data_IF_901442124425
#
_entry.id   IF_901442124425
#
_cell.length_a   1.000
_cell.length_b   1.000
_cell.length_c   1.000
_cell.angle_alpha   90.00
_cell.angle_beta   90.00
_cell.angle_gamma   90.00
#
_symmetry.space_group_name_H-M   'P 1'
#
loop_
_entity.id
_entity.type
_entity.pdbx_description
1 polymer ?
#
# COMPACT_ATOMS: atom_id res chain seq x y z
N UNK A 1 15.43 -6.90 -13.64
CA UNK A 1 14.84 -6.68 -12.42
C UNK A 1 15.41 -7.79 -11.29
N UNK A 2 15.88 -7.25 -10.27
CA UNK A 2 15.94 -8.29 -8.66
C UNK A 2 15.21 -8.19 -7.75
N UNK A 3 14.49 -6.84 -7.95
CA UNK A 3 13.28 -7.31 -6.43
C UNK A 3 12.35 -6.38 -7.17
N UNK A 4 11.18 -6.05 -6.59
CA UNK A 4 9.96 -5.55 -6.08
C UNK A 4 9.51 -5.00 -5.41
N UNK A 5 9.09 -3.30 -4.82
CA UNK A 5 9.22 -3.38 -3.89
C UNK A 5 7.09 -2.58 -4.26
N UNK A 6 6.38 -3.32 -3.68
CA UNK A 6 4.89 -3.01 -3.92
C UNK A 6 4.88 -2.05 -2.45
N UNK A 7 3.86 -0.89 -2.98
CA UNK A 7 2.89 -0.39 -2.27
C UNK A 7 1.68 -1.24 -1.11
N UNK A 8 1.35 -1.09 0.11
CA UNK A 8 0.04 -1.86 0.79
C UNK A 8 -1.31 -1.53 -0.04
N UNK A 9 -1.78 -0.80 0.69
CA UNK A 9 -3.08 -0.06 0.39
C UNK A 9 -3.75 -0.09 -0.49
N UNK A 10 -4.54 -0.68 -1.10
CA UNK A 10 -5.22 -1.19 -2.69
C UNK A 10 -4.38 -1.27 -3.81
N UNK A 11 -3.13 -1.57 -3.24
CA UNK A 11 -2.18 -2.38 -4.33
C UNK A 11 -2.24 -3.65 -4.60
N UNK A 12 -1.50 -4.63 -3.38
CA UNK A 12 -1.10 -5.63 -2.79
C UNK A 12 -2.65 -6.04 -1.60
N UNK A 13 -3.15 -5.06 -0.92
CA UNK A 13 -3.89 -5.83 -0.06
C UNK A 13 -5.26 -5.03 -0.41
N UNK A 14 -6.04 -5.60 -0.01
CA UNK A 14 -7.44 -4.49 -0.11
C UNK A 14 -7.64 -4.30 1.97
N UNK A 15 -7.17 -3.32 2.23
CA UNK A 15 -7.36 -2.81 3.19
C UNK A 15 -8.05 -2.17 3.56
N UNK A 16 -9.17 -1.70 3.18
CA UNK A 16 -10.37 -0.11 3.36
C UNK A 16 -11.55 -0.41 4.50
N UNK A 17 -11.87 -1.78 4.39
CA UNK A 17 -12.39 -2.27 5.48
C UNK A 17 -12.02 -2.08 7.16
N UNK A 18 -11.09 -2.54 7.15
CA UNK A 18 -9.81 -2.36 8.47
C UNK A 18 -9.96 -0.87 8.99
N UNK A 19 -9.70 0.45 7.67
CA UNK A 19 -9.35 1.68 8.42
C UNK A 19 -11.20 2.25 8.12
N UNK A 20 -12.05 1.84 7.45
CA UNK A 20 -13.41 2.42 7.69
C UNK A 20 -14.26 2.31 9.12
N UNK A 21 -13.46 0.61 9.58
CA UNK A 21 -14.15 0.44 10.32
C UNK A 21 -14.06 0.80 11.94
N UNK A 22 -12.23 1.03 11.59
CA UNK A 22 -11.48 1.87 12.77
C UNK A 22 -11.70 3.65 12.76
N UNK A 23 -11.67 4.29 11.72
CA UNK A 23 -12.18 5.76 11.87
C UNK A 23 -13.32 5.61 12.46
N UNK A 24 -14.76 4.31 12.28
CA UNK A 24 -15.58 5.28 12.64
C UNK A 24 -15.96 4.67 14.05
N UNK A 25 -15.16 3.73 14.29
CA UNK A 25 -15.33 3.91 16.16
C UNK A 25 -14.46 4.27 16.30
N UNK A 26 -13.90 5.35 16.18
CA UNK A 26 -13.11 6.58 16.35
C UNK A 26 -13.99 8.00 16.60
N UNK A 27 -14.74 8.23 15.50
CA UNK A 27 -15.50 9.13 15.66
C UNK A 27 -16.64 8.89 16.30
N UNK A 28 -16.83 7.49 16.73
CA UNK A 28 -18.16 7.24 17.85
C UNK A 28 -17.79 7.14 19.36
N UNK A 29 -16.41 7.14 19.21
CA UNK A 29 -16.20 7.16 20.69
C UNK A 29 -16.03 9.01 21.15
N UNK A 30 -15.54 9.48 19.60
CA UNK A 30 -15.76 10.73 19.84
C UNK A 30 -17.30 11.80 20.41
N UNK A 31 -17.99 10.89 19.88
CA UNK A 31 -19.81 11.39 19.67
C UNK A 31 -19.49 12.27 18.70
N UNK A 32 -18.62 11.70 17.48
CA UNK A 32 -19.28 12.35 16.30
C UNK A 32 -20.07 11.41 14.97
N UNK A 33 -20.78 11.96 13.61
CA UNK A 33 -20.93 10.84 13.09
C UNK A 33 -19.83 10.35 12.35
N UNK A 34 -20.02 9.22 11.65
CA UNK A 34 -19.49 7.88 10.96
C UNK A 34 -19.06 8.48 9.81
N UNK A 35 -18.43 8.14 8.91
CA UNK A 35 -18.28 8.22 7.72
C UNK A 35 -18.38 7.15 6.39
N UNK A 36 -18.74 7.33 5.38
CA UNK A 36 -18.90 6.66 4.82
C UNK A 36 -17.44 6.09 4.18
N UNK A 37 -17.55 4.30 3.16
CA UNK A 37 -16.55 3.86 2.58
C UNK A 37 -15.68 5.16 1.37
N UNK A 38 -17.06 5.11 1.09
CA UNK A 38 -16.47 6.40 -0.53
C UNK A 38 -15.21 7.23 0.41
N UNK A 39 -16.11 7.92 1.32
CA UNK A 39 -15.35 9.08 1.57
C UNK A 39 -13.92 8.66 2.35
N UNK A 40 -14.00 7.69 3.31
CA UNK A 40 -12.88 7.30 3.57
C UNK A 40 -11.73 6.27 2.24
N UNK A 41 -11.86 6.17 1.50
CA UNK A 41 -11.14 5.69 0.20
C UNK A 41 -10.73 7.12 -0.25
N UNK A 42 -11.73 8.12 -0.40
CA UNK A 42 -11.06 9.58 -0.95
C UNK A 42 -9.65 9.72 -0.06
N UNK A 43 -9.72 9.55 1.76
CA UNK A 43 -8.69 9.80 2.48
C UNK A 43 -7.33 9.28 2.59
N UNK A 44 -7.83 8.29 1.87
CA UNK A 44 -6.41 6.95 1.87
C UNK A 44 -5.33 7.78 1.56
N UNK A 45 -4.09 6.99 1.85
CA UNK A 45 -3.11 7.26 0.98
C UNK A 45 -1.83 8.46 1.23
N UNK A 46 -1.90 9.14 2.24
CA UNK A 46 -1.18 10.16 2.82
C UNK A 46 -0.80 10.23 4.18
N UNK A 47 -1.17 8.81 4.93
CA UNK A 47 -0.94 8.29 6.15
C UNK A 47 -2.11 8.46 6.83
N UNK A 48 -1.79 7.95 8.35
CA UNK A 48 -3.22 8.20 9.27
C UNK A 48 -3.53 9.58 9.82
N UNK A 49 -2.71 10.68 9.72
CA UNK A 49 -3.12 11.26 10.53
C UNK A 49 -3.52 12.45 9.46
N UNK A 50 -3.10 12.31 7.83
CA UNK A 50 -4.33 12.79 7.29
C UNK A 50 -5.80 12.43 6.68
N UNK A 51 -6.20 11.08 7.04
CA UNK A 51 -7.22 10.46 7.32
C UNK A 51 -8.16 10.67 8.19
N UNK A 52 -7.16 11.38 9.49
CA UNK A 52 -8.29 11.29 10.41
C UNK A 52 -8.52 12.49 10.54
N UNK A 53 -7.89 13.66 10.07
CA UNK A 53 -7.76 14.86 9.96
C UNK A 53 -8.77 15.46 8.72
N UNK A 54 -8.89 14.47 7.70
CA UNK A 54 -10.42 14.59 6.51
C UNK A 54 -11.59 13.76 7.24
N UNK A 55 -11.12 12.86 7.75
CA UNK A 55 -12.70 12.47 8.63
C UNK A 55 -13.18 13.08 9.92
N UNK A 56 -12.42 13.82 10.63
CA UNK A 56 -12.96 14.86 11.95
C UNK A 56 -14.04 16.03 11.20
N UNK A 57 -13.36 16.43 9.80
CA UNK A 57 -13.58 17.82 8.99
C UNK A 57 -15.00 17.39 8.49
N UNK A 58 -15.08 15.74 7.81
CA UNK A 58 -16.55 15.48 7.45
C UNK A 58 -17.55 14.43 8.45
N UNK A 59 -17.17 14.91 9.36
CA UNK A 59 -17.83 14.57 10.32
C UNK A 59 -18.37 15.74 11.09
N UNK A 60 -18.26 17.18 10.23
CA UNK A 60 -18.22 18.15 10.98
C UNK A 60 -17.91 19.05 12.26
N UNK A 61 -16.48 18.38 12.57
CA UNK A 61 -15.98 19.22 13.66
C UNK A 61 -14.67 19.33 12.86
N UNK A 62 -13.91 20.70 13.46
CA UNK A 62 -13.00 21.36 12.55
C UNK A 62 -11.66 20.15 13.41
N UNK A 63 -10.69 19.81 12.54
CA UNK A 63 -9.81 18.67 12.83
C UNK A 63 -9.12 19.55 13.85
N UNK A 64 -8.63 20.86 13.09
CA UNK A 64 -7.48 21.54 13.77
C UNK A 64 -7.48 21.91 15.69
N UNK A 65 -8.77 21.37 16.42
CA UNK A 65 -9.30 21.51 17.68
C UNK A 65 -8.83 20.25 18.34
N UNK A 66 -9.37 19.24 17.18
CA UNK A 66 -9.32 17.68 18.09
C UNK A 66 -8.91 16.64 17.36
N UNK A 67 -7.36 17.03 16.97
CA UNK A 67 -7.00 16.20 15.31
C UNK A 67 -5.94 15.09 16.86
N UNK A 68 -5.57 15.93 18.05
CA UNK A 68 -4.80 14.62 18.63
C UNK A 68 -5.53 13.84 19.59
N UNK A 69 -6.55 14.35 20.01
CA UNK A 69 -7.03 13.56 20.56
C UNK A 69 -7.75 12.52 19.76
N UNK A 70 -8.22 12.65 18.52
CA UNK A 70 -8.57 11.67 17.23
C UNK A 70 -7.52 10.97 16.81
N UNK A 71 -6.46 11.17 17.02
CA UNK A 71 -5.02 10.92 16.61
C UNK A 71 -4.61 8.85 17.75
N UNK A 72 -4.79 10.03 19.14
CA UNK A 72 -5.01 8.70 20.09
C UNK A 72 -5.73 8.07 20.14
N UNK A 73 -7.11 8.25 19.90
CA UNK A 73 -7.75 7.01 19.98
C UNK A 73 -8.04 6.18 18.93
N UNK A 74 -7.58 6.78 17.77
CA UNK A 74 -7.34 6.13 16.11
C UNK A 74 -6.31 4.97 16.70
N UNK A 75 -5.13 5.74 17.07
CA UNK A 75 -4.35 4.65 17.39
C UNK A 75 -4.31 3.28 18.17
N UNK A 76 -4.77 3.36 19.01
CA UNK A 76 -5.73 2.24 19.97
C UNK A 76 -6.54 1.27 19.11
N UNK A 77 -7.16 1.80 18.69
CA UNK A 77 -8.20 1.42 17.91
C UNK A 77 -8.31 0.22 16.57
N UNK A 78 -7.41 1.18 16.06
CA UNK A 78 -6.27 1.06 14.47
C UNK A 78 -5.34 -0.19 14.94
N UNK A 79 -4.57 -0.43 16.10
CA UNK A 79 -3.61 -1.39 16.24
C UNK A 79 -4.32 -3.15 16.69
N UNK A 80 -5.54 -2.87 17.08
CA UNK A 80 -6.39 -4.28 17.14
C UNK A 80 -6.92 -4.61 16.10
N UNK A 81 -7.53 -3.12 15.65
CA UNK A 81 -8.24 -3.81 14.52
C UNK A 81 -7.96 -3.58 12.62
N UNK A 82 -6.65 -3.02 12.64
CA UNK A 82 -5.87 -3.58 11.26
C UNK A 82 -6.22 -4.52 10.65
N UNK A 83 -6.54 -5.49 10.87
CA UNK A 83 -6.46 -6.91 10.24
C UNK A 83 -7.76 -7.07 9.72
N UNK A 84 -9.03 -6.54 10.41
CA UNK A 84 -10.58 -6.48 10.27
C UNK A 84 -10.51 -6.76 8.34
N UNK A 85 -11.13 -7.71 8.09
CA UNK A 85 -11.58 -7.71 6.85
C UNK A 85 -10.55 -7.68 5.99
N UNK A 86 -9.08 -7.36 6.21
CA UNK A 86 -8.07 -7.40 4.61
C UNK A 86 -8.26 -8.89 3.85
N UNK A 87 -7.86 -8.69 3.10
CA UNK A 87 -8.01 -9.87 1.99
C UNK A 87 -6.71 -9.05 0.47
N UNK A 88 -6.30 -10.47 0.13
CA UNK A 88 -5.38 -9.53 -1.15
C UNK A 88 -6.33 -9.19 -2.13
N UNK A 89 -5.77 -8.44 -2.93
CA UNK A 89 -6.36 -8.04 -4.26
C UNK A 89 -6.53 -9.01 -5.09
N UNK A 90 -7.28 -8.91 -6.09
CA UNK A 90 -7.20 -10.05 -6.54
C UNK A 90 -5.74 -10.64 -8.04
N UNK A 91 -5.73 -11.86 -8.21
CA UNK A 91 -4.97 -11.72 -8.99
C UNK A 91 -3.32 -11.39 -8.45
N UNK A 92 -3.30 -11.05 -7.36
CA UNK A 92 -1.52 -10.53 -6.38
C UNK A 92 -1.15 -11.91 -6.17
N UNK A 93 -1.88 -12.53 -5.34
CA UNK A 93 -1.42 -13.40 -4.75
C UNK A 93 0.00 -14.36 -6.06
N UNK A 94 -0.69 -14.93 -6.80
CA UNK A 94 -0.54 -15.41 -8.14
C UNK A 94 0.71 -14.93 -8.95
N UNK A 95 0.55 -13.63 -9.29
CA UNK A 95 1.60 -12.98 -9.66
C UNK A 95 3.03 -13.51 -8.31
N UNK A 96 2.46 -12.89 -7.12
CA UNK A 96 3.85 -12.81 -5.89
C UNK A 96 4.43 -14.34 -5.71
N UNK A 97 3.77 -15.55 -5.75
CA UNK A 97 4.13 -16.29 -6.04
C UNK A 97 4.99 -16.83 -7.20
N UNK A 98 4.63 -16.28 -8.32
CA UNK A 98 5.65 -16.81 -9.71
C UNK A 98 6.67 -15.85 -9.78
N UNK A 99 6.95 -14.52 -9.18
CA UNK A 99 8.14 -13.97 -9.32
C UNK A 99 8.98 -14.28 -8.10
N UNK A 100 8.77 -14.83 -6.82
CA UNK A 100 9.34 -15.62 -6.02
C UNK A 100 9.83 -16.39 -6.50
N UNK A 101 8.93 -17.19 -6.92
CA UNK A 101 10.12 -18.73 -7.67
C UNK A 101 11.08 -17.86 -9.03
N UNK A 102 10.83 -17.12 -9.72
CA UNK A 102 12.35 -16.84 -10.48
C UNK A 102 13.60 -15.92 -9.27
N UNK A 103 13.26 -16.25 -8.28
CA UNK A 103 14.51 -15.46 -7.86
C UNK A 103 14.37 -14.53 -7.08
N UNK A 104 12.99 -13.36 -7.44
CA UNK A 104 12.95 -12.34 -7.81
C UNK A 104 12.22 -11.47 -5.85
N UNK A 105 13.30 -10.63 -4.90
CA UNK A 105 13.02 -10.71 -4.12
C UNK A 105 11.97 -9.44 -3.77
N UNK A 106 11.25 -9.68 -3.11
CA UNK A 106 9.57 -8.89 -3.09
C UNK A 106 9.79 -7.85 -1.61
N UNK A 107 8.95 -6.75 -1.64
CA UNK A 107 9.25 -6.08 -0.51
C UNK A 107 8.12 -5.26 -0.45
N UNK A 108 7.57 -4.80 1.07
CA UNK A 108 6.51 -4.06 0.66
C UNK A 108 6.75 -2.44 1.90
N UNK A 109 6.47 -1.78 0.57
CA UNK A 109 7.27 0.21 1.12
C UNK A 109 5.39 0.83 1.28
N UNK A 110 5.00 1.14 2.57
CA UNK A 110 3.73 1.79 2.91
C UNK A 110 3.77 3.00 3.86
N UNK A 111 3.00 4.37 3.61
CA UNK A 111 3.16 5.09 4.62
C UNK A 111 2.06 4.67 5.53
N UNK A 112 1.43 3.14 5.73
CA UNK A 112 0.91 2.70 6.76
C UNK A 112 1.45 2.96 7.72
N UNK A 113 1.05 3.04 9.64
CA UNK A 113 2.33 2.93 10.21
C UNK A 113 3.02 1.15 10.70
N UNK A 114 4.51 1.27 10.59
CA UNK A 114 5.20 0.09 10.55
C UNK A 114 4.05 -1.07 11.15
N UNK A 115 3.95 -1.08 12.33
CA UNK A 115 3.28 -2.15 12.87
C UNK A 115 1.92 -2.77 12.23
N UNK A 116 1.15 -1.96 12.17
CA UNK A 116 0.05 -1.75 11.32
C UNK A 116 0.15 -2.47 9.94
N UNK A 117 1.14 -2.01 9.25
CA UNK A 117 1.74 -2.56 8.26
C UNK A 117 2.09 -4.18 8.06
N UNK A 118 2.70 -4.25 8.75
CA UNK A 118 3.51 -5.64 9.41
C UNK A 118 2.27 -6.61 9.48
N UNK A 119 1.49 -6.06 10.54
CA UNK A 119 0.26 -7.00 10.87
C UNK A 119 -0.49 -7.18 9.50
N UNK A 120 -1.33 -6.47 8.91
CA UNK A 120 -1.69 -6.29 8.13
C UNK A 120 -1.35 -7.56 6.49
N UNK A 121 0.10 -7.38 6.41
CA UNK A 121 1.00 -8.38 5.08
C UNK A 121 0.69 -9.69 5.88
N UNK A 122 1.28 -9.97 7.12
CA UNK A 122 1.64 -11.41 7.78
C UNK A 122 -0.32 -11.75 7.83
N UNK A 123 -1.05 -11.18 7.89
CA UNK A 123 -2.72 -11.65 7.81
C UNK A 123 -3.01 -11.88 6.52
N UNK A 124 -2.76 -11.17 5.60
CA UNK A 124 -2.83 -11.89 4.23
C UNK A 124 -2.04 -12.96 3.43
N UNK A 125 -0.90 -12.49 3.66
CA UNK A 125 -0.05 -13.55 2.84
C UNK A 125 1.37 -14.30 3.76
N UNK A 126 0.89 -14.07 4.90
CA UNK A 126 1.86 -15.39 6.07
C UNK A 126 3.43 -14.68 6.09
N UNK A 127 4.06 -14.89 6.69
CA UNK A 127 5.04 -13.89 7.44
C UNK A 127 6.35 -14.15 6.52
N UNK A 128 6.21 -15.24 5.35
CA UNK A 128 7.64 -16.09 4.79
C UNK A 128 7.41 -15.22 2.99
N UNK A 129 6.01 -14.70 2.90
CA UNK A 129 6.26 -14.54 1.54
C UNK A 129 7.26 -13.39 0.82
N UNK A 130 6.88 -11.99 1.71
CA UNK A 130 7.84 -10.94 1.58
C UNK A 130 9.47 -10.94 2.53
N UNK A 131 10.74 -10.76 1.53
CA UNK A 131 11.83 -10.50 2.11
C UNK A 131 11.64 -9.08 2.87
N UNK A 132 10.85 -8.33 3.20
CA UNK A 132 10.89 -7.28 3.79
C UNK A 132 9.54 -6.35 3.91
N UNK A 133 9.07 -6.11 5.18
CA UNK A 133 8.06 -4.76 5.05
C UNK A 133 8.55 -3.79 5.69
N UNK A 134 8.45 -2.63 5.28
CA UNK A 134 8.13 -1.13 5.40
C UNK A 134 7.05 -0.46 5.33
N UNK A 135 6.72 0.01 6.76
CA UNK A 135 5.82 0.72 6.77
C UNK A 135 6.41 2.11 7.50
N UNK A 136 5.64 3.13 7.78
CA UNK A 136 6.05 4.41 8.13
C UNK A 136 6.50 4.16 9.53
N UNK A 137 8.20 4.77 9.82
CA UNK A 137 8.83 4.71 10.86
C UNK A 137 9.23 6.61 10.84
N UNK A 138 9.43 7.35 11.82
CA UNK A 138 9.85 8.37 11.98
C UNK A 138 11.33 9.37 11.43
N UNK A 139 11.84 8.08 11.07
CA UNK A 139 13.26 8.37 10.39
C UNK A 139 13.61 7.61 9.04
N UNK A 140 12.39 7.29 8.85
CA UNK A 140 12.32 7.84 7.23
C UNK A 140 11.61 8.38 6.85
N UNK A 141 11.49 9.34 6.13
CA UNK A 141 10.49 9.88 5.49
C UNK A 141 9.29 9.55 4.38
N UNK A 142 8.19 10.13 4.60
CA UNK A 142 6.88 9.45 4.14
C UNK A 142 7.11 9.03 2.84
N UNK A 143 6.30 8.30 1.80
CA UNK A 143 6.09 9.11 0.43
C UNK A 143 5.49 10.21 0.01
N UNK A 144 5.92 11.10 -1.04
CA UNK A 144 6.51 10.31 -2.12
C UNK A 144 8.26 10.77 -2.22
N UNK A 145 8.56 11.15 -0.96
CA UNK A 145 10.02 10.78 -0.53
C UNK A 145 10.61 9.46 -0.90
N UNK A 146 11.81 9.73 -1.89
CA UNK A 146 12.66 8.47 -2.27
C UNK A 146 13.25 7.17 -1.11
N UNK A 147 13.54 8.24 -0.12
CA UNK A 147 14.26 7.76 0.93
C UNK A 147 14.09 6.19 1.59
N UNK A 148 12.47 5.67 1.69
CA UNK A 148 12.05 4.70 1.82
C UNK A 148 12.53 3.33 0.41
N UNK A 149 12.63 3.88 -0.18
CA UNK A 149 12.75 2.59 -1.57
C UNK A 149 14.30 2.38 -1.38
N UNK A 150 14.95 3.25 -1.68
CA UNK A 150 16.86 3.25 -1.05
C UNK A 150 16.45 2.68 0.12
N UNK A 151 16.11 2.29 1.49
CA UNK A 151 16.00 1.94 2.84
C UNK A 151 15.95 0.53 2.66
N UNK A 152 14.70 0.44 1.69
CA UNK A 152 14.01 -0.85 1.27
C UNK A 152 15.28 -1.67 0.44
N UNK A 153 15.72 -1.12 -0.63
CA UNK A 153 16.55 -1.68 -1.40
C UNK A 153 17.87 -2.01 -1.01
N UNK A 154 18.55 -1.25 -0.18
CA UNK A 154 19.57 -2.05 0.84
C UNK A 154 19.22 -2.73 1.70
N UNK A 155 17.99 -3.17 2.53
CA UNK A 155 17.91 -4.46 3.05
C UNK A 155 17.58 -5.54 2.48
N UNK A 156 17.25 -5.26 1.28
CA UNK A 156 17.50 -6.39 0.16
C UNK A 156 18.74 -7.15 -0.50
N UNK A 157 19.67 -6.15 -0.07
CA UNK A 157 20.78 -6.34 -0.75
C UNK A 157 20.84 -6.21 -2.13
N UNK A 158 20.13 -5.25 -2.97
CA UNK A 158 20.22 -4.79 -4.35
C UNK A 158 19.99 -3.53 -4.62
N UNK A 159 20.60 -3.43 -6.31
CA UNK A 159 20.51 -1.98 -6.28
C UNK A 159 19.72 -1.47 -6.57
N UNK A 160 19.06 -0.45 -5.95
CA UNK A 160 17.70 0.37 -6.32
C UNK A 160 17.44 0.89 -7.62
N UNK A 161 18.70 0.56 -8.87
CA UNK A 161 18.37 0.51 -10.24
C UNK A 161 17.68 -0.72 -10.81
N UNK A 162 17.83 -1.71 -9.73
CA UNK A 162 17.25 -2.52 -10.33
C UNK A 162 16.01 -2.98 -9.77
N UNK A 163 15.50 -2.22 -9.01
CA UNK A 163 14.24 -2.50 -8.32
C UNK A 163 12.96 -2.29 -9.43
N UNK A 164 11.82 -2.75 -9.27
CA UNK A 164 10.77 -2.10 -10.10
C UNK A 164 9.86 -1.80 -8.53
N UNK A 165 8.97 -0.83 -8.87
CA UNK A 165 8.03 0.26 -7.63
C UNK A 165 6.48 -0.18 -8.44
N UNK A 166 5.86 -0.33 -7.77
CA UNK A 166 4.48 -0.85 -8.05
C UNK A 166 3.64 -0.22 -6.94
N UNK A 167 2.25 0.87 -7.37
CA UNK A 167 1.46 0.82 -6.51
C UNK A 167 0.19 1.66 -7.16
N UNK A 168 -0.85 2.25 -6.34
CA UNK A 168 -2.42 2.48 -7.28
C UNK A 168 -2.59 4.17 -7.11
N UNK A 169 -1.47 5.12 -6.50
CA UNK A 169 -1.73 6.56 -6.07
C UNK A 169 -0.72 6.87 -6.96
N UNK A 170 -1.34 8.54 -6.71
CA UNK A 170 -0.57 9.29 -7.45
C UNK A 170 0.63 9.52 -6.82
N UNK A 171 0.99 9.52 -5.19
CA UNK A 171 2.21 9.25 -4.02
C UNK A 171 3.13 8.06 -4.99
N UNK A 172 2.57 6.91 -4.78
CA UNK A 172 3.39 6.03 -5.97
C UNK A 172 4.43 6.60 -7.20
N UNK A 173 3.53 6.99 -7.94
CA UNK A 173 3.64 7.33 -8.77
C UNK A 173 4.87 7.88 -8.91
N UNK A 174 4.96 8.99 -7.80
CA UNK A 174 5.82 10.15 -7.73
C UNK A 174 6.89 9.63 -6.71
N UNK A 175 6.83 8.80 -6.35
CA UNK A 175 7.75 7.92 -5.30
C UNK A 175 9.03 7.44 -6.37
N UNK A 176 7.89 6.49 -7.19
CA UNK A 176 9.35 5.47 -8.24
C UNK A 176 10.02 6.78 -8.79
N UNK A 177 8.95 8.08 -9.52
CA UNK A 177 10.25 8.91 -10.02
C UNK A 177 10.96 9.82 -9.27
N UNK A 178 10.73 9.65 -8.19
CA UNK A 178 12.05 10.38 -7.54
C UNK A 178 13.30 10.08 -6.78
N UNK A 179 12.55 8.32 -6.39
CA UNK A 179 13.53 7.51 -6.77
C UNK A 179 14.64 7.16 -7.82
N UNK A 180 13.77 7.58 -9.23
CA UNK A 180 14.71 6.66 -9.95
C UNK A 180 14.91 5.79 -10.92
N UNK A 181 13.77 5.61 -10.32
CA UNK A 181 13.46 3.69 -10.45
C UNK A 181 12.27 3.05 -11.33
N UNK A 182 12.20 1.99 -12.22
CA UNK A 182 10.78 1.77 -12.79
C UNK A 182 9.59 1.70 -11.97
N UNK A 183 8.63 2.72 -12.25
CA UNK A 183 7.04 3.00 -11.65
C UNK A 183 6.35 2.14 -12.70
N UNK A 184 5.27 1.37 -11.91
CA UNK A 184 4.27 0.78 -12.39
C UNK A 184 3.55 1.36 -11.56
N UNK A 185 1.81 2.08 -12.30
CA UNK A 185 0.82 2.50 -11.47
C UNK A 185 -0.29 1.20 -11.56
N UNK A 186 -1.23 0.66 -10.58
CA UNK A 186 -2.01 0.31 -11.04
C UNK A 186 -3.15 0.76 -10.54
N UNK A 187 -4.28 -0.02 -11.85
CA UNK A 187 -5.20 1.06 -12.33
C UNK A 187 -6.47 0.37 -11.47
N UNK A 188 -6.68 1.09 -10.31
CA UNK A 188 -7.88 0.89 -10.15
C UNK A 188 -9.41 1.17 -10.65
N UNK A 189 -9.34 1.45 -11.89
CA UNK A 189 -10.71 1.71 -12.05
C UNK A 189 -10.91 0.33 -13.43
N UNK A 190 -9.83 -0.70 -12.95
CA UNK A 190 -9.93 -1.79 -14.29
C UNK A 190 -10.21 -2.87 -13.23
N UNK A 191 -10.44 -2.47 -11.87
CA UNK A 191 -11.55 -3.61 -11.37
C UNK A 191 -12.63 -4.42 -11.39
N UNK A 192 -13.16 -3.23 -12.02
CA UNK A 192 -14.64 -3.66 -12.49
C UNK A 192 -14.88 -4.66 -13.93
N UNK A 193 -13.56 -4.92 -14.56
CA UNK A 193 -13.53 -6.17 -15.70
C UNK A 193 -12.56 -6.61 -15.29
N UNK A 194 -12.27 -8.15 -15.11
CA UNK A 194 -11.91 -9.33 -14.79
C UNK A 194 -10.15 -8.86 -15.28
N UNK A 195 -9.45 -8.97 -14.26
CA UNK A 195 -8.28 -9.74 -14.36
C UNK A 195 -7.21 -9.87 -15.42
N UNK A 196 -7.71 -9.06 -16.18
CA UNK A 196 -6.58 -9.07 -17.58
C UNK A 196 -5.93 -7.84 -17.90
N UNK A 197 -6.11 -6.95 -17.31
CA UNK A 197 -5.02 -5.60 -17.69
C UNK A 197 -4.00 -5.48 -17.19
N UNK A 198 -3.10 -5.57 -16.41
CA UNK A 198 -1.73 -5.86 -15.71
C UNK A 198 -0.83 -6.02 -16.62
N UNK A 199 -1.47 -6.32 -18.44
CA UNK A 199 0.12 -6.70 -18.89
C UNK A 199 0.13 -6.26 -20.60
N UNK A 200 -0.38 -5.18 -20.65
CA UNK A 200 -0.69 -4.33 -22.19
C UNK A 200 0.80 -2.93 -22.32
N UNK A 201 0.81 -2.96 -20.70
CA UNK A 201 1.74 -1.78 -20.54
C UNK A 201 3.09 -2.28 -20.52
N UNK A 202 3.58 -3.61 -20.17
CA UNK A 202 4.69 -4.09 -19.75
C UNK A 202 5.90 -4.55 -21.29
N UNK A 203 4.73 -4.70 -22.06
CA UNK A 203 5.57 -4.95 -23.76
C UNK A 203 6.06 -3.78 -24.68
N UNK A 204 6.50 -2.38 -23.57
CA UNK A 204 7.06 -1.19 -24.16
C UNK A 204 8.54 -1.61 -23.54
N UNK A 205 8.63 -2.09 -22.36
CA UNK A 205 10.04 -2.30 -21.68
C UNK A 205 10.77 -3.58 -22.64
N UNK A 206 11.14 -3.51 -23.82
CA UNK A 206 12.09 -4.56 -24.11
C UNK A 206 13.51 -4.59 -23.78
N UNK A 207 13.75 -5.08 -22.89
CA UNK A 207 14.88 -6.63 -22.54
C UNK A 207 14.78 -6.53 -21.43
N UNK A 208 13.87 -7.54 -20.98
CA UNK A 208 14.03 -8.25 -19.90
C UNK A 208 13.16 -9.60 -19.89
N UNK A 209 13.00 -10.52 -20.79
CA UNK A 209 12.52 -11.28 -21.45
C UNK A 209 11.83 -12.36 -20.48
N UNK A 210 12.31 -12.35 -18.97
CA UNK A 210 11.98 -13.25 -18.20
C UNK A 210 10.74 -12.85 -17.15
N UNK A 211 10.86 -11.64 -16.79
CA UNK A 211 9.64 -11.11 -16.20
C UNK A 211 8.49 -11.03 -17.01
N UNK A 212 8.48 -10.30 -17.63
CA UNK A 212 7.60 -10.17 -18.79
C UNK A 212 6.61 -11.36 -19.56
N UNK A 213 7.18 -12.80 -19.60
CA UNK A 213 6.58 -13.69 -20.17
C UNK A 213 5.60 -14.31 -18.69
N UNK A 214 6.00 -14.20 -17.35
CA UNK A 214 5.31 -14.75 -16.25
C UNK A 214 3.66 -13.34 -16.02
N UNK A 215 4.04 -12.35 -16.36
CA UNK A 215 2.73 -11.30 -16.61
C UNK A 215 1.84 -11.23 -17.53
N UNK A 216 2.21 -12.43 -18.77
CA UNK A 216 1.78 -12.42 -20.00
C UNK A 216 0.65 -13.84 -19.63
N UNK A 217 1.41 -14.50 -18.90
CA UNK A 217 0.92 -15.83 -18.88
C UNK A 217 -0.62 -15.97 -17.79
N UNK A 218 -0.78 -14.39 -17.08
CA UNK A 218 -1.53 -14.57 -16.01
C UNK A 218 -3.32 -13.52 -16.89
N UNK A 219 -3.26 -13.60 -18.01
CA UNK A 219 -4.52 -13.24 -18.67
C UNK A 219 -4.81 -13.94 -19.94
N UNK A 220 -4.60 -15.64 -19.78
CA UNK A 220 -5.50 -16.26 -20.65
C UNK A 220 -6.47 -17.24 -20.01
#
# INVERSE_FOLDING_TARGET
IKACIFDLDGTIGNTLDSMVYSVNLTLKEMSLSEISKEQCREFVGNGARVLMEKALDASGNPSATRIEEGMQIYGRIFDENCTYHVTPCEGVPEMLYKLKKQGVKLAVLSNKPHCQAVKAVHAIYGEKLFDWVQGQKDEIPRKPDPAGVFYVAKKLGVDYKECLYVGDSEVDVVTGKNAGVKAKRRNRKERAEKGKIWIRHLKSVKRSFMILSVMIFMCR
#
